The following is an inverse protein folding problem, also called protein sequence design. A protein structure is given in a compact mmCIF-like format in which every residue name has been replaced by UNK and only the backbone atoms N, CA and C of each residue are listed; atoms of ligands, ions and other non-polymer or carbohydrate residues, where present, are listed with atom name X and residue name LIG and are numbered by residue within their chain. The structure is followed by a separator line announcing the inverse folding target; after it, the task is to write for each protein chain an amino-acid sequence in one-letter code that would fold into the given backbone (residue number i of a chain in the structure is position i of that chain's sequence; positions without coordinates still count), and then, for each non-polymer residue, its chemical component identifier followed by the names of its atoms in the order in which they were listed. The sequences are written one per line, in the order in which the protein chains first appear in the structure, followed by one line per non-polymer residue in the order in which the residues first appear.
data_IF_515803395205
#
_entry.id   IF_515803395205
#
_cell.length_a   1.000
_cell.length_b   1.000
_cell.length_c   1.000
_cell.angle_alpha   90.00
_cell.angle_beta   90.00
_cell.angle_gamma   90.00
#
_symmetry.space_group_name_H-M   'P 1'
#
loop_
_entity.id
_entity.type
_entity.pdbx_description
1 polymer ?
#
# COMPACT_ATOMS: atom_id res chain seq x y z
N UNK A 1 1.41 21.24 -2.92
CA UNK A 1 0.69 21.35 -1.76
C UNK A 1 0.90 19.78 -1.15
N UNK A 2 0.12 19.25 -0.09
CA UNK A 2 0.05 18.05 0.47
C UNK A 2 -0.84 17.26 -0.04
N UNK A 3 -1.06 17.06 -1.43
CA UNK A 3 -1.73 16.61 -2.49
C UNK A 3 -1.22 15.57 -3.17
N UNK A 4 -1.59 14.10 -3.19
CA UNK A 4 -0.99 12.99 -3.99
C UNK A 4 -1.10 13.21 -5.27
N UNK A 5 0.42 13.27 -5.87
CA UNK A 5 0.39 13.91 -7.53
C UNK A 5 0.84 12.45 -7.91
N UNK A 6 0.99 11.02 -6.95
CA UNK A 6 1.82 10.00 -7.96
C UNK A 6 1.92 9.12 -6.91
N UNK A 7 1.26 7.54 -7.29
CA UNK A 7 1.67 6.29 -6.23
C UNK A 7 2.12 5.41 -7.43
N UNK A 8 3.13 4.90 -6.70
CA UNK A 8 4.20 3.90 -7.29
C UNK A 8 4.37 2.35 -6.62
N UNK A 9 3.76 1.20 -6.94
CA UNK A 9 4.32 -0.10 -6.05
C UNK A 9 5.15 -0.98 -7.21
N UNK A 10 5.62 -1.45 -6.04
CA UNK A 10 6.74 -2.07 -6.71
C UNK A 10 6.82 -3.68 -5.67
N UNK A 11 7.53 -5.00 -6.51
CA UNK A 11 7.61 -6.07 -5.55
C UNK A 11 9.07 -5.89 -5.38
N UNK A 12 9.16 -6.64 -3.90
CA UNK A 12 10.85 -6.68 -3.83
C UNK A 12 10.48 -8.19 -2.46
N UNK A 13 11.35 -8.28 -1.87
CA UNK A 13 11.79 -9.62 -0.78
C UNK A 13 11.65 -9.10 0.46
N UNK A 14 11.35 -10.03 1.09
CA UNK A 14 11.06 -9.79 2.59
C UNK A 14 12.37 -10.58 3.27
N UNK A 15 12.56 -10.47 4.59
CA UNK A 15 13.59 -10.74 5.41
C UNK A 15 13.97 -12.41 5.05
N UNK A 16 12.70 -12.87 5.07
CA UNK A 16 12.82 -14.61 4.29
C UNK A 16 12.61 -15.07 3.09
N UNK A 17 13.29 -13.79 2.22
CA UNK A 17 13.63 -14.07 0.79
C UNK A 17 11.80 -14.00 -0.39
N UNK A 18 11.36 -13.93 0.13
CA UNK A 18 9.39 -13.78 -0.45
C UNK A 18 9.13 -12.33 -1.12
N UNK A 19 8.40 -12.54 -1.87
CA UNK A 19 7.97 -11.47 -2.21
C UNK A 19 7.28 -11.20 -1.60
N UNK A 20 7.09 -9.12 -1.48
CA UNK A 20 6.34 -8.18 -0.82
C UNK A 20 6.25 -7.35 -1.58
N UNK A 21 5.23 -6.18 -0.91
CA UNK A 21 4.77 -5.17 -1.73
C UNK A 21 5.20 -3.65 -1.01
N UNK A 22 6.11 -3.23 -2.11
CA UNK A 22 6.86 -1.78 -1.79
C UNK A 22 5.96 -0.31 -2.45
N UNK A 23 5.58 0.06 -2.05
CA UNK A 23 4.71 1.32 -2.18
C UNK A 23 5.45 2.51 -2.19
N UNK A 24 5.03 3.56 -3.22
CA UNK A 24 6.12 4.68 -3.22
C UNK A 24 4.57 6.07 -3.21
N UNK A 25 4.74 7.06 -2.89
CA UNK A 25 3.88 8.05 -2.68
C UNK A 25 4.85 9.42 -2.77
N UNK A 26 4.21 10.27 -3.30
CA UNK A 26 4.81 11.58 -3.90
C UNK A 26 3.73 12.49 -4.01
N UNK A 27 3.81 13.21 -3.43
CA UNK A 27 3.23 14.61 -3.41
C UNK A 27 3.68 15.80 -4.22
N UNK A 28 2.67 17.27 -4.42
CA UNK A 28 2.85 18.14 -5.06
C UNK A 28 4.28 19.20 -4.85
N UNK A 29 3.96 19.29 -3.60
CA UNK A 29 4.92 20.08 -2.79
C UNK A 29 6.18 19.53 -2.80
N UNK A 30 6.73 18.50 -3.04
CA UNK A 30 7.88 17.41 -3.27
C UNK A 30 7.89 16.35 -2.25
N UNK A 31 7.11 16.61 -1.37
CA UNK A 31 6.85 15.53 -0.03
C UNK A 31 6.80 13.94 -0.42
N UNK A 32 7.78 13.15 0.00
CA UNK A 32 7.57 11.66 -0.09
C UNK A 32 7.59 10.80 0.96
N UNK A 33 6.93 9.35 0.76
CA UNK A 33 6.86 8.45 1.69
C UNK A 33 7.09 7.05 0.78
N UNK A 34 7.25 6.23 1.68
CA UNK A 34 7.97 4.95 0.71
C UNK A 34 7.51 3.87 1.82
N UNK A 35 6.84 2.88 1.67
CA UNK A 35 6.19 1.70 3.09
C UNK A 35 6.24 0.69 2.03
N UNK A 36 7.30 -0.63 2.86
CA UNK A 36 7.04 -2.49 2.26
C UNK A 36 6.48 -2.68 3.61
N UNK A 37 5.46 -3.36 2.90
CA UNK A 37 4.63 -4.41 3.76
C UNK A 37 4.95 -5.70 4.67
N UNK A 38 4.93 -6.23 5.68
CA UNK A 38 5.48 -7.23 6.40
C UNK A 38 4.73 -8.13 6.12
N UNK A 39 5.28 -9.19 6.36
CA UNK A 39 4.74 -10.50 5.82
C UNK A 39 4.27 -11.77 7.21
N UNK A 40 3.72 -12.24 7.59
CA UNK A 40 3.37 -12.75 8.70
C UNK A 40 3.75 -14.69 8.02
N UNK A 41 4.49 -15.43 9.05
CA UNK A 41 4.11 -16.57 9.10
C UNK A 41 3.27 -17.55 9.43
N UNK A 42 2.83 -16.92 10.80
CA UNK A 42 0.98 -17.56 10.60
C UNK A 42 0.10 -16.44 10.52
N UNK A 43 -0.32 -16.50 9.94
CA UNK A 43 -1.66 -16.00 9.43
C UNK A 43 -2.84 -16.43 10.01
N UNK A 44 -3.65 -16.18 11.73
CA UNK A 44 -5.22 -16.44 12.10
C UNK A 44 -5.70 -16.10 10.71
N UNK A 45 -6.85 -16.98 10.98
CA UNK A 45 -8.21 -17.27 9.61
C UNK A 45 -8.99 -16.21 9.26
N UNK A 46 -8.96 -14.81 10.75
CA UNK A 46 -9.51 -13.96 10.47
C UNK A 46 -9.05 -12.54 10.38
N UNK A 47 -7.83 -12.83 9.84
CA UNK A 47 -6.69 -11.71 9.44
C UNK A 47 -7.16 -11.01 8.19
N UNK A 48 -6.88 -10.15 7.94
CA UNK A 48 -6.94 -9.47 6.50
C UNK A 48 -6.23 -10.41 5.46
N UNK A 49 -6.37 -10.09 4.07
CA UNK A 49 -6.16 -10.98 3.62
C UNK A 49 -5.17 -10.42 3.14
N UNK A 50 -3.91 -10.70 2.86
CA UNK A 50 -3.04 -10.56 1.90
C UNK A 50 -2.82 -11.03 0.11
N UNK A 51 -3.03 -10.53 -0.56
CA UNK A 51 -3.11 -11.10 -1.42
C UNK A 51 -2.34 -11.19 -2.39
N UNK A 52 -1.85 -12.57 -2.81
CA UNK A 52 -0.60 -13.56 -3.44
C UNK A 52 -1.20 -13.55 -5.00
N UNK A 53 -0.54 -14.04 -5.86
CA UNK A 53 -0.56 -14.00 -7.09
C UNK A 53 -1.33 -15.38 -7.19
N UNK A 54 -0.60 -16.58 -6.15
CA UNK A 54 -0.62 -17.99 -6.94
C UNK A 54 -0.05 -18.56 -7.80
N UNK A 55 0.64 -18.58 -8.51
CA UNK A 55 1.79 -19.07 -9.46
C UNK A 55 2.82 -19.75 -9.05
N UNK A 56 2.38 -20.64 -9.22
CA UNK A 56 3.33 -22.13 -8.58
C UNK A 56 4.81 -21.76 -9.54
N UNK A 57 4.97 -21.52 -10.64
CA UNK A 57 6.31 -21.15 -11.76
C UNK A 57 6.62 -19.48 -11.29
N UNK A 58 6.25 -18.99 -10.15
CA UNK A 58 6.86 -17.56 -9.82
C UNK A 58 6.84 -17.78 -8.08
N UNK A 59 8.40 -17.65 -7.70
CA UNK A 59 8.60 -17.74 -5.58
C UNK A 59 7.62 -18.59 -5.10
N UNK A 60 7.00 -19.99 -6.26
CA UNK A 60 6.21 -21.24 -5.00
C UNK A 60 4.69 -20.51 -5.29
N UNK A 61 4.01 -19.71 -5.99
CA UNK A 61 3.04 -18.88 -5.68
C UNK A 61 2.71 -17.87 -4.74
N UNK A 62 4.11 -17.60 -4.30
CA UNK A 62 3.91 -16.62 -3.39
C UNK A 62 4.28 -14.65 -3.79
N UNK A 63 4.25 -14.32 -4.94
CA UNK A 63 4.52 -13.50 -5.96
C UNK A 63 3.24 -12.58 -5.35
N UNK A 64 4.03 -11.26 -5.69
CA UNK A 64 2.38 -10.43 -5.34
C UNK A 64 2.03 -9.30 -6.48
N UNK A 65 2.52 -9.21 -7.91
CA UNK A 65 1.96 -9.08 -8.69
C UNK A 65 0.37 -8.41 -8.93
N UNK A 66 -0.52 -8.71 -8.46
CA UNK A 66 -1.69 -8.51 -8.30
C UNK A 66 -1.97 -7.73 -7.21
N UNK A 67 -1.36 -7.55 -6.11
CA UNK A 67 -1.41 -6.48 -5.24
C UNK A 67 -0.17 -4.79 -6.17
N UNK A 68 0.56 -5.23 -6.36
CA UNK A 68 1.65 -4.36 -7.30
C UNK A 68 0.46 -3.29 -8.08
N UNK A 69 -0.14 -4.51 -9.18
CA UNK A 69 -1.33 -3.65 -10.27
C UNK A 69 -2.19 -3.34 -9.62
N UNK A 70 -3.34 -3.54 -8.69
CA UNK A 70 -4.25 -3.09 -7.45
C UNK A 70 -3.10 -1.30 -7.09
N UNK A 71 -2.24 -1.75 -6.77
CA UNK A 71 -1.89 -0.42 -6.68
C UNK A 71 -1.56 0.64 -7.43
N UNK A 72 -0.86 0.17 -8.62
CA UNK A 72 -0.51 0.84 -9.83
C UNK A 72 -1.86 1.60 -10.89
N UNK A 73 -2.98 1.14 -10.84
CA UNK A 73 -3.50 1.14 -10.97
C UNK A 73 -5.47 1.20 -10.39
N UNK A 74 -5.99 1.00 -10.10
CA UNK A 74 -7.24 1.27 -9.05
C UNK A 74 -7.32 1.89 -7.72
N UNK A 75 -5.70 1.43 -7.03
CA UNK A 75 -5.78 2.62 -6.27
C UNK A 75 -5.38 4.04 -6.51
N UNK A 76 -4.08 3.53 -7.26
CA UNK A 76 -3.63 5.31 -8.14
C UNK A 76 -4.94 5.87 -8.30
N UNK A 77 -5.79 5.52 -9.49
CA UNK A 77 -6.57 6.20 -10.11
C UNK A 77 -7.88 7.24 -9.28
N UNK A 78 -8.28 5.99 -8.03
CA UNK A 78 -8.91 6.32 -6.66
C UNK A 78 -8.11 8.05 -6.03
N UNK A 79 -7.18 8.16 -5.37
CA UNK A 79 -6.25 8.42 -4.08
C UNK A 79 -5.66 9.83 -5.23
N UNK A 80 -5.28 10.13 -6.19
CA UNK A 80 -4.16 10.55 -7.36
C UNK A 80 -5.34 12.02 -6.71
N UNK A 81 -4.71 13.19 -6.33
CA UNK A 81 -6.01 14.59 -6.21
C UNK A 81 -6.16 14.87 -4.19
N UNK A 82 -5.95 13.92 -3.74
CA UNK A 82 -6.70 13.72 -2.50
C UNK A 82 -5.55 14.06 -1.68
N UNK A 83 -6.01 15.04 -0.19
CA UNK A 83 -4.85 15.68 0.61
C UNK A 83 -4.30 14.08 1.58
N UNK A 84 -2.97 14.33 1.48
CA UNK A 84 -2.29 13.01 2.28
C UNK A 84 -2.40 13.60 3.62
N UNK A 85 -2.69 14.60 4.34
CA UNK A 85 -2.95 15.27 5.74
C UNK A 85 -4.18 14.33 5.82
N UNK A 86 -5.12 14.03 5.29
CA UNK A 86 -6.40 13.61 6.11
C UNK A 86 -6.73 12.00 5.86
N UNK A 87 -5.36 11.44 6.43
CA UNK A 87 -5.21 10.05 6.60
C UNK A 87 -6.36 9.06 6.98
N UNK A 88 -7.03 9.27 7.47
CA UNK A 88 -9.01 9.06 8.18
C UNK A 88 -9.41 8.43 6.57
N UNK A 89 -9.56 9.89 6.28
CA UNK A 89 -10.22 10.23 4.77
C UNK A 89 -9.30 9.11 3.74
N UNK A 90 -8.40 8.80 3.35
CA UNK A 90 -7.75 8.46 2.96
C UNK A 90 -7.72 6.69 3.07
N UNK A 91 -7.88 6.12 4.06
CA UNK A 91 -8.05 4.74 4.59
C UNK A 91 -9.32 4.10 4.49
N UNK A 92 -10.53 5.27 4.68
CA UNK A 92 -11.87 5.16 4.43
C UNK A 92 -11.78 4.94 2.96
N UNK A 93 -11.77 5.88 1.99
CA UNK A 93 -11.62 5.59 0.81
C UNK A 93 -10.76 3.98 0.42
N UNK A 94 -9.75 3.74 0.52
CA UNK A 94 -9.05 2.47 0.58
C UNK A 94 -9.84 1.44 0.67
N UNK A 95 -10.84 1.29 1.88
CA UNK A 95 -11.50 0.39 2.85
C UNK A 95 -12.99 0.39 1.64
N UNK A 96 -13.50 1.43 1.02
CA UNK A 96 -14.60 1.62 0.00
C UNK A 96 -14.06 1.10 -1.41
N UNK A 97 -13.66 1.03 -1.60
CA UNK A 97 -12.97 0.99 -3.17
C UNK A 97 -12.58 -0.36 -3.10
N UNK A 98 -12.36 -1.88 -1.92
CA UNK A 98 -11.95 -2.74 -2.02
C UNK A 98 -13.16 -3.47 -1.53
N UNK A 99 -14.37 -2.32 -0.46
CA UNK A 99 -15.65 -3.41 -0.73
C UNK A 99 -15.67 -4.78 0.22
N UNK A 100 -15.17 -5.15 0.99
CA UNK A 100 -14.61 -6.33 1.12
C UNK A 100 -14.34 -6.31 3.02
N UNK A 101 -15.24 -7.22 3.47
CA UNK A 101 -15.11 -7.17 5.22
C UNK A 101 -13.20 -7.26 5.12
N UNK A 102 -12.57 -7.99 4.61
CA UNK A 102 -10.79 -8.71 5.03
C UNK A 102 -10.32 -8.00 4.05
N UNK A 103 -10.61 -7.11 3.07
CA UNK A 103 -9.23 -6.63 2.01
C UNK A 103 -9.04 -7.32 1.08
N UNK A 104 -10.20 -8.75 1.06
CA UNK A 104 -9.78 -9.52 -0.29
C UNK A 104 -9.72 -9.00 -1.69
N UNK A 105 -10.36 -8.39 -1.65
CA UNK A 105 -10.28 -7.60 -3.44
C UNK A 105 -9.26 -7.02 -3.83
N UNK A 106 -8.36 -6.09 -3.44
CA UNK A 106 -7.36 -5.20 -3.65
C UNK A 106 -6.05 -5.88 -3.34
N UNK A 107 -6.17 -6.32 -1.77
CA UNK A 107 -5.60 -7.08 -1.07
C UNK A 107 -5.02 -6.27 0.17
N UNK A 108 -4.92 -6.19 1.74
CA UNK A 108 -4.84 -5.73 2.95
C UNK A 108 -3.16 -5.14 2.60
N UNK A 109 -2.16 -6.12 1.80
CA UNK A 109 -0.95 -5.76 1.58
C UNK A 109 -1.03 -4.39 0.78
N UNK A 110 -1.79 -4.40 -0.30
CA UNK A 110 -2.11 -3.07 -1.28
C UNK A 110 -2.73 -2.10 -0.44
N UNK A 111 -3.40 -2.04 0.53
CA UNK A 111 -3.90 -1.05 1.33
C UNK A 111 -2.86 -0.59 2.52
N UNK A 112 -2.56 -1.55 3.09
CA UNK A 112 -1.16 -1.01 4.47
C UNK A 112 -0.57 -0.40 3.50
N UNK A 113 0.71 -0.74 2.31
CA UNK A 113 1.50 -0.19 1.76
C UNK A 113 1.16 1.34 1.20
N UNK A 114 0.22 1.73 1.00
CA UNK A 114 -0.32 2.47 0.50
C UNK A 114 -0.57 4.00 1.49
N UNK A 115 -1.58 3.35 2.66
CA UNK A 115 -1.65 4.14 3.61
C UNK A 115 -0.61 4.41 4.52
N UNK A 116 0.60 3.64 4.77
CA UNK A 116 1.81 4.13 5.42
C UNK A 116 2.49 5.10 4.49
N UNK A 117 2.67 4.36 3.69
CA UNK A 117 3.54 5.22 2.09
C UNK A 117 2.65 6.70 2.61
N UNK A 118 1.33 7.22 2.30
CA UNK A 118 0.81 8.26 2.07
C UNK A 118 1.07 9.44 3.69
N UNK A 119 1.00 8.84 5.09
CA UNK A 119 0.88 8.67 6.03
C UNK A 119 2.84 9.36 6.33
N UNK A 120 3.73 8.66 5.51
CA UNK A 120 5.19 9.20 5.09
C UNK A 120 5.34 10.47 4.75
N UNK A 121 4.53 10.48 3.59
CA UNK A 121 4.97 11.46 2.84
C UNK A 121 4.63 12.83 3.18
N UNK A 122 3.54 12.78 3.77
CA UNK A 122 2.32 14.03 4.66
C UNK A 122 3.71 14.33 6.11
N UNK A 123 4.19 13.40 6.61
CA UNK A 123 5.16 13.56 7.75
C UNK A 123 6.35 14.56 6.98
N UNK A 124 7.10 14.45 5.72
CA UNK A 124 7.83 14.50 5.35
C UNK A 124 7.36 16.24 4.65
N UNK A 125 6.29 16.43 3.93
CA UNK A 125 5.70 17.53 3.71
C UNK A 125 5.88 18.20 4.73
N UNK A 126 5.73 18.27 6.00
CA UNK A 126 5.73 18.99 7.06
C UNK A 126 6.75 19.42 7.58
N UNK A 127 8.00 18.26 7.20
CA UNK A 127 9.16 18.28 8.00
C UNK A 127 9.35 17.91 9.29
N UNK A 128 8.53 17.13 9.54
CA UNK A 128 8.37 16.29 10.89
C UNK A 128 8.53 14.78 10.85
N UNK A 129 9.00 14.04 11.92
CA UNK A 129 9.32 12.66 11.95
C UNK A 129 7.85 11.73 12.37
N UNK A 130 7.41 11.01 11.42
CA UNK A 130 6.56 10.37 11.61
C UNK A 130 5.47 9.88 13.13
N UNK A 131 6.50 9.76 14.05
CA UNK A 131 5.93 9.89 15.46
C UNK A 131 5.24 11.07 16.31
N UNK A 132 5.70 12.31 15.63
CA UNK A 132 5.06 13.38 16.06
C UNK A 132 3.51 13.51 15.37
#
# INVERSE_FOLDING_TARGET
MSIIEEVRAREILDSRGNPTIEVDIYLEDGGFGRAAVPSGASTGEHEAVELRDGDKGRFLGKGVLKAVENVNTVIADEIIGMNSLDQVALDRTLIELDGTENKGKLGANAILGVSMAAAKAAADSLGIPLYR
#
